data_IF_055949399048
#
_entry.id   IF_055949399048
#
_cell.length_a   1.000
_cell.length_b   1.000
_cell.length_c   1.000
_cell.angle_alpha   90.00
_cell.angle_beta   90.00
_cell.angle_gamma   90.00
#
_symmetry.space_group_name_H-M   'P 1'
#
loop_
_entity.id
_entity.type
_entity.pdbx_description
1 polymer ?
#
# COMPACT_ATOMS: atom_id res chain seq x y z
N UNK A 1 2.05 -2.94 21.67
CA UNK A 1 3.02 -2.22 21.25
C UNK A 1 2.47 -2.87 19.44
N UNK A 2 2.20 -4.06 19.15
CA UNK A 2 1.44 -4.30 18.00
C UNK A 2 0.28 -3.92 17.87
N UNK A 3 -0.70 -4.01 18.72
CA UNK A 3 -2.18 -2.83 18.84
C UNK A 3 -1.51 -1.48 18.90
N UNK A 4 -0.80 -0.72 19.09
CA UNK A 4 -0.64 0.52 19.09
C UNK A 4 -0.14 1.14 17.63
N UNK A 5 0.92 0.28 16.83
CA UNK A 5 1.34 0.35 15.44
C UNK A 5 -0.09 0.19 14.59
N UNK A 6 -1.17 -0.52 15.03
CA UNK A 6 -2.19 -0.94 14.16
C UNK A 6 -3.48 0.25 14.76
N UNK A 7 -3.33 0.53 15.38
CA UNK A 7 -4.18 1.80 15.95
C UNK A 7 -3.37 3.05 14.84
N UNK A 8 -2.47 3.16 15.49
CA UNK A 8 -2.15 4.80 14.61
C UNK A 8 -1.72 4.51 13.19
N UNK A 9 -1.47 3.21 12.69
CA UNK A 9 -1.30 3.17 11.04
C UNK A 9 -2.54 3.26 10.70
N UNK A 10 -3.43 2.68 11.07
CA UNK A 10 -5.25 2.72 10.45
C UNK A 10 -5.64 4.12 10.75
N UNK A 11 -4.98 4.88 11.89
CA UNK A 11 -5.94 5.83 11.62
C UNK A 11 -5.23 7.26 10.86
N UNK A 12 -4.16 7.01 10.58
CA UNK A 12 -2.90 7.86 9.30
C UNK A 12 -3.93 7.80 7.72
N UNK A 13 -3.62 6.17 7.38
CA UNK A 13 -4.49 5.38 6.70
C UNK A 13 -5.63 5.97 6.24
N UNK A 14 -6.60 6.12 7.25
CA UNK A 14 -8.09 6.16 7.34
C UNK A 14 -7.72 7.78 7.08
N UNK A 15 -7.39 8.83 7.61
CA UNK A 15 -7.07 10.32 6.97
C UNK A 15 -6.62 10.47 5.98
N UNK A 16 -5.47 9.70 5.34
CA UNK A 16 -5.20 10.25 4.05
C UNK A 16 -6.39 9.25 2.77
N UNK A 17 -7.07 8.64 3.49
CA UNK A 17 -8.28 7.64 2.41
C UNK A 17 -9.33 8.31 2.23
N UNK A 18 -9.87 9.23 3.20
CA UNK A 18 -10.68 10.31 3.53
C UNK A 18 -10.83 10.97 2.72
N UNK A 19 -9.13 11.99 2.06
CA UNK A 19 -8.87 13.25 1.59
C UNK A 19 -9.01 12.43 -0.20
N UNK A 20 -8.16 11.41 -0.28
CA UNK A 20 -8.61 10.97 -1.81
C UNK A 20 -10.12 10.54 -2.25
N UNK A 21 -10.75 10.20 -1.14
CA UNK A 21 -12.21 10.04 -1.53
C UNK A 21 -13.21 11.26 -1.82
N UNK A 22 -12.39 12.08 -1.20
CA UNK A 22 -13.34 13.68 -1.29
C UNK A 22 -13.15 14.05 -2.29
N UNK A 23 -13.18 13.56 -3.94
CA UNK A 23 -13.27 14.14 -4.79
C UNK A 23 -14.44 13.74 -5.63
N UNK A 24 -15.25 12.59 -4.99
CA UNK A 24 -16.54 12.24 -5.78
C UNK A 24 -17.52 12.47 -4.39
N UNK A 25 -18.14 11.79 -3.57
CA UNK A 25 -19.36 11.95 -2.64
C UNK A 25 -18.98 11.89 -1.32
N UNK A 26 -19.33 12.57 -0.18
CA UNK A 26 -19.41 12.19 1.31
C UNK A 26 -19.34 10.68 1.67
N UNK A 27 -19.90 9.79 0.77
CA UNK A 27 -19.87 8.39 0.90
C UNK A 27 -18.46 7.89 0.55
N UNK A 28 -17.97 8.10 -0.26
CA UNK A 28 -16.63 7.81 -0.93
C UNK A 28 -15.58 8.13 0.05
N UNK A 29 -16.27 9.42 0.96
CA UNK A 29 -14.73 9.50 1.83
C UNK A 29 -15.00 8.45 2.81
N UNK A 30 -15.94 8.01 3.12
CA UNK A 30 -16.14 7.25 4.32
C UNK A 30 -15.46 5.96 3.95
N UNK A 31 -16.28 5.20 2.73
CA UNK A 31 -15.80 4.15 2.15
C UNK A 31 -14.19 3.62 1.57
N UNK A 32 -13.04 4.93 1.40
CA UNK A 32 -12.07 5.42 0.97
C UNK A 32 -10.98 5.41 2.62
N UNK A 33 -11.58 5.90 3.40
CA UNK A 33 -11.03 5.99 4.70
C UNK A 33 -10.99 5.01 5.26
N UNK A 34 -12.24 3.63 4.92
CA UNK A 34 -12.09 2.33 5.65
C UNK A 34 -11.31 1.32 4.97
N UNK A 35 -11.31 1.33 3.04
CA UNK A 35 -10.23 0.48 2.24
C UNK A 35 -8.60 0.70 2.25
N UNK A 36 -8.26 1.82 2.57
CA UNK A 36 -6.72 2.50 2.80
C UNK A 36 -6.22 1.12 3.56
N UNK A 37 -6.76 1.36 5.07
CA UNK A 37 -6.33 0.51 6.21
C UNK A 37 -6.17 -0.83 5.92
N UNK A 38 -7.89 -1.18 5.48
CA UNK A 38 -7.85 -2.58 4.76
C UNK A 38 -6.97 -3.46 3.74
N UNK A 39 -6.77 -2.54 2.79
CA UNK A 39 -5.49 -2.80 1.79
C UNK A 39 -4.44 -3.37 2.03
N UNK A 40 -3.88 -2.18 2.84
CA UNK A 40 -2.16 -2.63 3.63
C UNK A 40 -2.89 -3.68 4.70
N UNK A 41 -3.48 -4.06 5.64
CA UNK A 41 -3.61 -5.21 6.44
C UNK A 41 -4.10 -6.31 5.52
N UNK A 42 -4.79 -6.55 4.60
CA UNK A 42 -5.29 -7.73 3.81
C UNK A 42 -4.20 -7.88 2.51
N UNK A 43 -2.87 -7.12 2.40
CA UNK A 43 -2.20 -7.62 1.51
C UNK A 43 -1.09 -8.14 2.54
N UNK A 44 -0.74 -7.60 3.64
CA UNK A 44 -0.19 -8.07 4.62
C UNK A 44 -0.64 -9.75 5.11
N UNK A 45 -2.33 -9.64 5.14
CA UNK A 45 -2.50 -10.95 6.16
C UNK A 45 -2.27 -12.33 4.97
N UNK A 46 -2.26 -12.07 3.30
CA UNK A 46 -2.18 -12.94 2.22
C UNK A 46 -0.74 -13.15 2.41
N UNK A 47 0.40 -11.92 2.58
CA UNK A 47 1.67 -12.46 2.00
C UNK A 47 2.34 -13.02 3.42
N UNK A 48 1.97 -12.54 4.69
CA UNK A 48 2.38 -13.05 5.43
C UNK A 48 2.86 -14.61 6.02
N UNK A 49 1.80 -15.45 5.69
CA UNK A 49 2.03 -17.37 5.35
C UNK A 49 3.16 -17.19 4.59
N UNK A 50 3.45 -16.65 3.21
CA UNK A 50 4.16 -17.21 2.50
C UNK A 50 6.17 -16.57 3.10
N UNK A 51 5.95 -15.65 3.28
CA UNK A 51 7.20 -15.14 4.51
C UNK A 51 6.92 -15.98 5.49
N UNK A 52 6.49 -16.44 6.54
CA UNK A 52 6.66 -16.97 7.73
C UNK A 52 7.00 -18.69 7.58
N UNK A 53 6.19 -18.93 6.35
CA UNK A 53 6.78 -20.68 6.14
C UNK A 53 8.43 -20.58 5.60
N UNK A 54 8.75 -19.70 4.42
CA UNK A 54 9.70 -19.33 4.13
C UNK A 54 11.22 -19.58 5.13
N UNK A 55 10.74 -18.35 6.31
CA UNK A 55 12.21 -18.42 7.36
C UNK A 55 11.86 -19.21 8.65
N UNK A 56 10.69 -20.09 8.40
CA UNK A 56 11.48 -21.35 9.40
C UNK A 56 11.96 -22.48 8.33
N UNK A 57 11.34 -22.57 7.07
CA UNK A 57 12.19 -23.32 6.60
C UNK A 57 13.87 -23.13 6.07
N UNK A 58 14.18 -21.51 6.55
CA UNK A 58 15.53 -21.36 6.47
C UNK A 58 16.18 -21.38 8.22
N UNK A 59 15.34 -22.04 8.98
CA UNK A 59 15.97 -22.25 10.25
C UNK A 59 15.86 -20.96 11.35
N UNK A 60 15.10 -20.27 10.93
CA UNK A 60 14.98 -19.39 11.69
C UNK A 60 14.34 -19.25 13.39
N UNK A 61 14.83 -18.78 13.96
CA UNK A 61 14.37 -19.09 15.40
C UNK A 61 12.95 -17.79 15.98
N UNK A 62 12.53 -17.05 15.31
CA UNK A 62 11.41 -15.84 15.54
C UNK A 62 10.35 -16.65 15.45
N UNK A 63 9.50 -15.96 16.24
CA UNK A 63 7.85 -16.35 16.18
C UNK A 63 6.93 -15.50 15.25
N UNK A 64 6.16 -16.46 14.95
CA UNK A 64 5.16 -15.33 14.23
C UNK A 64 4.85 -14.17 14.44
N UNK A 65 4.24 -13.14 15.65
CA UNK A 65 4.27 -12.49 16.10
C UNK A 65 5.55 -11.48 15.61
N UNK A 66 7.15 -11.80 15.59
CA UNK A 66 7.73 -10.83 15.52
C UNK A 66 7.89 -10.50 13.87
N UNK A 67 7.66 -11.35 13.31
CA UNK A 67 7.49 -10.91 11.40
C UNK A 67 6.19 -9.60 11.30
N UNK A 68 5.35 -10.53 12.02
CA UNK A 68 4.07 -9.88 12.27
C UNK A 68 4.19 -8.02 13.03
N UNK A 69 4.97 -8.25 13.94
CA UNK A 69 5.69 -7.00 14.16
C UNK A 69 6.27 -5.98 13.31
N UNK A 70 7.48 -6.72 12.83
CA UNK A 70 8.08 -6.35 11.66
C UNK A 70 7.39 -5.55 10.62
N UNK A 71 6.54 -6.49 9.80
CA UNK A 71 5.84 -5.99 9.23
C UNK A 71 4.57 -4.99 9.10
N UNK A 72 4.22 -4.55 10.38
CA UNK A 72 2.95 -3.43 10.94
C UNK A 72 4.13 -2.15 11.03
N UNK A 73 5.57 -2.48 11.89
CA UNK A 73 6.32 -1.33 11.29
C UNK A 73 6.43 -0.70 10.45
N UNK A 74 7.12 -1.77 9.37
CA UNK A 74 6.90 -1.04 8.02
C UNK A 74 5.24 -0.49 7.58
N UNK A 75 4.69 -0.88 7.26
CA UNK A 75 3.75 -0.50 6.88
C UNK A 75 2.77 0.96 8.02
N UNK A 76 3.64 0.48 9.10
CA UNK A 76 3.12 2.54 9.83
C UNK A 76 4.20 3.21 9.23
N UNK A 77 5.00 2.93 8.83
CA UNK A 77 6.21 4.16 8.10
C UNK A 77 5.39 4.32 7.34
N UNK A 78 4.88 3.57 6.29
CA UNK A 78 4.00 3.97 5.19
C UNK A 78 2.95 4.95 4.98
N UNK A 79 2.19 4.76 6.54
CA UNK A 79 0.96 5.47 6.54
C UNK A 79 1.11 6.55 7.50
N UNK A 80 2.45 7.07 7.91
CA UNK A 80 2.84 7.98 8.42
C UNK A 80 3.53 9.35 7.26
N UNK A 81 4.28 8.46 6.12
CA UNK A 81 4.60 8.77 5.08
C UNK A 81 3.31 9.65 4.22
N UNK A 82 2.43 8.71 4.00
CA UNK A 82 1.07 9.11 3.62
C UNK A 82 0.83 10.00 4.06
N UNK A 83 0.47 10.47 4.97
CA UNK A 83 -0.12 11.52 6.34
C UNK A 83 0.65 12.76 6.19
N UNK A 84 1.67 12.44 5.73
CA UNK A 84 3.57 13.33 5.73
C UNK A 84 2.61 14.34 4.14
N UNK A 85 2.39 13.57 3.04
CA UNK A 85 1.59 13.98 1.66
C UNK A 85 0.16 14.47 1.80
N UNK A 86 -0.56 13.82 3.32
CA UNK A 86 -2.00 14.21 3.23
C UNK A 86 -2.19 16.37 2.47
N UNK A 87 -1.52 17.05 3.74
CA UNK A 87 -1.75 18.83 3.14
C UNK A 87 -1.12 18.67 1.22
N UNK A 88 -0.29 18.37 0.94
CA UNK A 88 0.31 17.86 -0.46
C UNK A 88 -1.20 17.64 -1.49
N UNK A 89 -1.53 16.30 -1.52
CA UNK A 89 -3.13 15.87 -2.14
C UNK A 89 -4.24 16.72 -1.56
N UNK A 90 -4.45 16.82 -0.53
CA UNK A 90 -5.57 18.43 -0.15
C UNK A 90 -5.28 19.60 -1.21
N UNK A 91 -3.76 20.24 -0.92
CA UNK A 91 -3.63 21.27 -1.86
C UNK A 91 -4.18 21.22 -3.26
N UNK A 92 -3.63 20.26 -4.21
CA UNK A 92 -3.68 19.87 -5.36
C UNK A 92 -5.42 19.04 -5.91
N UNK A 93 -6.08 18.84 -4.99
CA UNK A 93 -7.68 18.24 -4.92
C UNK A 93 -8.33 20.03 -5.20
N UNK A 94 -7.82 21.00 -4.05
CA UNK A 94 -8.95 21.87 -4.05
C UNK A 94 -8.06 23.03 -5.30
N UNK A 95 -7.11 22.98 -5.86
CA UNK A 95 -6.31 23.34 -6.95
C UNK A 95 -6.79 23.51 -8.55
N UNK A 96 -7.31 22.06 -8.24
CA UNK A 96 -6.93 21.41 -9.67
C UNK A 96 -8.66 20.20 -9.65
N UNK A 97 -8.94 20.30 -10.25
CA UNK A 97 -10.28 19.37 -10.87
C UNK A 97 -10.27 18.56 -12.03
N UNK A 98 -9.02 18.09 -12.02
CA UNK A 98 -9.15 17.22 -12.91
C UNK A 98 -8.91 15.55 -12.25
N UNK A 99 -10.08 14.52 -12.58
CA UNK A 99 -9.55 13.51 -12.36
C UNK A 99 -8.62 12.29 -12.35
N UNK A 100 -7.83 12.48 -13.51
CA UNK A 100 -6.95 11.71 -14.27
C UNK A 100 -5.88 12.13 -13.56
N UNK A 101 -5.37 13.37 -13.46
CA UNK A 101 -4.16 13.91 -12.73
C UNK A 101 -4.48 13.84 -11.54
N UNK A 102 -5.00 13.57 -10.45
CA UNK A 102 -5.43 13.16 -9.78
C UNK A 102 -5.30 12.20 -8.73
N UNK A 103 -5.76 11.25 -9.53
CA UNK A 103 -5.35 9.59 -9.99
C UNK A 103 -4.06 9.42 -10.11
N UNK A 104 -3.51 9.75 -10.79
CA UNK A 104 -2.26 9.56 -10.97
C UNK A 104 -1.01 10.36 -10.21
N UNK A 105 -1.56 11.47 -9.67
CA UNK A 105 -0.60 11.78 -8.58
C UNK A 105 -0.64 11.04 -7.16
N UNK A 106 -1.98 10.66 -6.89
CA UNK A 106 -1.61 9.53 -5.60
C UNK A 106 -1.18 8.50 -6.00
N UNK A 107 -0.98 7.81 -7.41
CA UNK A 107 -0.74 6.57 -7.48
C UNK A 107 1.23 6.75 -7.24
N UNK A 108 1.23 7.96 -7.83
CA UNK A 108 2.51 8.32 -7.88
C UNK A 108 3.79 8.55 -6.22
N UNK A 109 2.62 9.10 -5.37
CA UNK A 109 2.80 9.33 -3.76
C UNK A 109 2.43 7.65 -3.28
N UNK A 110 1.56 6.76 -3.72
CA UNK A 110 1.71 5.75 -3.40
C UNK A 110 2.72 4.41 -3.70
N UNK A 111 3.70 5.13 -4.96
CA UNK A 111 4.71 3.49 -5.27
C UNK A 111 5.77 4.78 -4.43
N UNK A 112 6.19 5.97 -4.40
CA UNK A 112 7.16 6.44 -3.44
C UNK A 112 7.16 5.67 -1.92
N UNK A 113 6.23 6.11 -1.77
CA UNK A 113 6.16 5.56 -0.14
C UNK A 113 5.58 4.04 0.02
N UNK A 114 5.39 3.14 -0.68
CA UNK A 114 5.58 2.11 -0.67
C UNK A 114 6.68 1.97 -0.99
N UNK A 115 7.54 2.31 -2.08
CA UNK A 115 8.67 1.92 -2.54
C UNK A 115 10.15 2.18 -1.10
N UNK A 116 9.56 3.16 -0.47
CA UNK A 116 10.21 3.42 0.87
C UNK A 116 10.19 2.86 1.87
N UNK A 117 9.16 2.40 2.34
CA UNK A 117 8.54 1.33 3.47
C UNK A 117 9.26 -0.04 3.04
N UNK A 118 9.19 -0.72 1.82
CA UNK A 118 9.83 -1.87 1.20
C UNK A 118 11.40 -1.84 1.80
N UNK A 119 11.77 -0.71 1.53
CA UNK A 119 13.25 -0.67 1.57
C UNK A 119 13.69 -0.67 3.24
N UNK A 120 12.55 0.07 3.79
CA UNK A 120 13.00 0.17 5.17
C UNK A 120 12.45 -1.44 6.06
N UNK A 121 11.56 -2.27 5.33
CA UNK A 121 11.17 -3.60 5.48
C UNK A 121 12.39 -4.68 5.43
N UNK A 122 13.26 -3.73 4.36
CA UNK A 122 14.18 -4.71 3.61
C UNK A 122 15.79 -4.63 4.50
N UNK A 123 16.09 -3.61 4.88
CA UNK A 123 17.27 -2.63 5.90
C UNK A 123 16.72 -3.57 7.26
N UNK A 124 15.70 -3.42 7.70
CA UNK A 124 15.11 -4.35 9.16
C UNK A 124 15.38 -6.04 9.38
N UNK A 125 15.02 -6.46 8.10
CA UNK A 125 15.17 -7.65 7.70
C UNK A 125 16.41 -8.25 7.50
N UNK A 126 17.67 -6.85 7.19
CA UNK A 126 18.77 -7.61 7.23
C UNK A 126 19.78 -6.96 8.95
N UNK A 127 19.45 -6.09 9.58
CA UNK A 127 19.94 -5.99 10.59
C UNK A 127 19.50 -6.85 11.76
N UNK A 128 18.24 -7.95 11.56
CA UNK A 128 17.87 -8.91 12.42
C UNK A 128 18.21 -9.93 11.86
N UNK A 129 19.28 -10.38 10.36
CA UNK A 129 19.60 -11.04 10.02
C UNK A 129 21.22 -11.43 10.16
N UNK A 130 22.12 -10.00 10.33
CA UNK A 130 23.66 -9.99 10.98
C UNK A 130 23.32 -10.42 12.04
N UNK A 131 22.71 -10.09 13.26
CA UNK A 131 23.03 -10.78 14.32
C UNK A 131 22.86 -12.03 14.58
N UNK A 132 22.26 -12.86 13.38
CA UNK A 132 21.87 -14.68 13.30
C UNK A 132 23.25 -14.60 12.28
N UNK A 133 24.90 -15.01 12.65
CA UNK A 133 26.01 -15.17 12.09
C UNK A 133 25.74 -15.83 10.74
N UNK A 134 24.76 -16.38 10.10
CA UNK A 134 24.96 -16.88 9.00
C UNK A 134 24.22 -15.96 7.91
N UNK A 135 24.64 -15.04 7.22
CA UNK A 135 24.44 -14.20 5.93
C UNK A 135 23.96 -15.36 4.80
N UNK A 136 22.96 -15.97 4.74
CA UNK A 136 22.62 -17.05 3.42
C UNK A 136 22.51 -15.56 2.04
N UNK A 137 23.19 -16.17 1.05
CA UNK A 137 22.76 -14.89 0.41
C UNK A 137 21.44 -15.47 -0.70
N UNK A 138 20.71 -16.56 -0.18
CA UNK A 138 19.68 -17.23 -0.81
C UNK A 138 18.71 -16.70 -0.02
N UNK A 139 18.53 -16.12 0.91
CA UNK A 139 17.55 -15.52 2.53
C UNK A 139 17.70 -14.19 1.51
N UNK A 140 18.68 -13.51 1.23
CA UNK A 140 18.15 -12.01 0.70
C UNK A 140 17.86 -11.87 -0.78
N UNK A 141 17.92 -12.68 -1.51
CA UNK A 141 17.58 -13.52 -2.88
C UNK A 141 15.93 -13.91 -2.69
N UNK A 142 15.50 -14.72 -1.68
CA UNK A 142 14.13 -14.71 -1.24
C UNK A 142 13.72 -13.82 -1.04
N UNK A 143 13.57 -13.10 0.06
CA UNK A 143 13.30 -11.78 0.96
C UNK A 143 12.80 -10.67 -0.92
N UNK A 144 14.16 -10.57 -1.07
CA UNK A 144 13.71 -9.71 -2.60
C UNK A 144 12.26 -9.94 -3.26
N UNK A 145 12.70 -11.33 -3.55
CA UNK A 145 11.36 -12.01 -4.40
C UNK A 145 9.92 -11.63 -3.67
N UNK A 146 10.08 -12.18 -2.81
CA UNK A 146 8.78 -11.41 -1.83
C UNK A 146 8.53 -10.28 -1.75
N UNK A 147 9.24 -9.58 -1.60
CA UNK A 147 9.11 -7.77 -1.63
C UNK A 147 8.54 -7.72 -3.13
N UNK A 148 8.80 -8.67 -4.14
CA UNK A 148 7.87 -7.85 -5.37
C UNK A 148 6.68 -8.87 -5.40
N UNK A 149 6.42 -9.52 -4.78
CA UNK A 149 5.47 -10.31 -4.83
C UNK A 149 4.41 -9.55 -4.11
N UNK A 150 5.01 -9.47 -2.80
CA UNK A 150 3.99 -8.16 -1.91
C UNK A 150 3.65 -6.90 -2.74
N UNK A 151 4.27 -6.28 -3.58
CA UNK A 151 3.88 -5.02 -4.35
C UNK A 151 2.94 -5.69 -5.31
N UNK A 152 2.77 -6.80 -6.27
CA UNK A 152 2.36 -7.08 -6.83
C UNK A 152 1.02 -7.78 -6.84
N UNK A 153 0.81 -8.04 -5.44
CA UNK A 153 -0.29 -8.28 -4.41
C UNK A 153 -0.84 -7.49 -4.28
N UNK A 154 -0.25 -6.55 -3.39
CA UNK A 154 -0.64 -5.35 -3.03
C UNK A 154 -1.87 -4.25 -4.04
N UNK A 155 -0.60 -4.15 -5.39
CA UNK A 155 -1.26 -3.12 -6.22
C UNK A 155 -2.48 -3.70 -6.73
N UNK A 156 -2.72 -5.19 -7.37
CA UNK A 156 -3.52 -5.90 -7.55
C UNK A 156 -4.80 -5.70 -6.46
N UNK A 157 -4.90 -6.23 -5.38
CA UNK A 157 -5.80 -5.68 -3.96
C UNK A 157 -6.12 -4.40 -4.33
N UNK A 158 -5.51 -3.41 -4.76
CA UNK A 158 -5.59 -2.14 -4.45
C UNK A 158 -6.77 -1.98 -6.00
N UNK A 159 -6.58 -2.87 -7.06
CA UNK A 159 -7.75 -2.62 -8.21
C UNK A 159 -8.97 -3.31 -7.58
N UNK A 160 -8.69 -4.41 -7.12
CA UNK A 160 -10.01 -5.08 -6.21
C UNK A 160 -10.71 -4.20 -5.72
N UNK A 161 -9.89 -3.77 -4.93
CA UNK A 161 -11.20 -3.12 -4.01
C UNK A 161 -11.76 -1.33 -4.40
N UNK A 162 -11.09 -1.20 -5.77
CA UNK A 162 -11.68 0.62 -6.45
C UNK A 162 -13.20 0.19 -6.23
N UNK A 163 -13.74 1.63 -5.50
CA UNK A 163 -13.12 2.53 -6.13
C UNK A 163 -12.62 3.02 -4.51
N UNK A 164 -11.67 4.08 -4.90
CA UNK A 164 -10.76 4.61 -4.18
C UNK A 164 -10.79 5.97 -4.06
N UNK A 165 -10.94 6.72 -5.24
CA UNK A 165 -11.46 7.94 -5.68
C UNK A 165 -12.57 8.43 -5.71
N UNK A 166 -13.25 7.25 -6.76
CA UNK A 166 -14.85 7.58 -7.25
C UNK A 166 -14.67 8.42 -8.54
N UNK A 167 -15.36 8.18 -9.35
CA UNK A 167 -15.17 9.06 -10.69
C UNK A 167 -16.54 9.65 -10.81
N UNK A 168 -15.93 11.33 -10.92
CA UNK A 168 -17.04 11.48 -10.72
C UNK A 168 -18.53 11.69 -11.44
N UNK A 169 -18.30 11.14 -12.54
CA UNK A 169 -19.54 10.85 -13.75
C UNK A 169 -20.73 9.43 -13.41
N UNK A 170 -20.07 8.50 -12.00
CA UNK A 170 -20.78 7.25 -11.96
C UNK A 170 -21.44 7.65 -10.67
N UNK A 171 -22.21 6.40 -10.26
CA UNK A 171 -23.06 6.38 -9.13
C UNK A 171 -21.81 5.93 -8.02
N UNK A 172 -21.91 6.27 -6.66
CA UNK A 172 -21.18 5.67 -5.67
C UNK A 172 -21.33 4.14 -5.96
N UNK A 173 -20.29 3.41 -5.54
CA UNK A 173 -20.32 1.78 -5.44
C UNK A 173 -19.19 1.67 -4.52
N UNK A 174 -19.65 0.18 -3.61
CA UNK A 174 -18.68 -0.21 -2.78
C UNK A 174 -17.61 -0.87 -3.61
N UNK A 175 -18.04 -1.56 -4.51
CA UNK A 175 -16.74 -2.26 -5.17
C UNK A 175 -17.22 -1.95 -6.85
N UNK A 176 -16.58 -1.76 -8.01
CA UNK A 176 -16.64 -2.14 -9.00
C UNK A 176 -16.21 -3.47 -9.53
N UNK A 177 -16.90 -3.31 -10.66
CA UNK A 177 -17.28 -4.89 -11.58
C UNK A 177 -15.50 -5.20 -11.97
N UNK A 178 -15.10 -6.06 -12.12
CA UNK A 178 -13.29 -6.22 -12.57
C UNK A 178 -13.32 -7.05 -14.26
N UNK A 179 -13.33 -5.54 -14.71
CA UNK A 179 -13.34 -6.15 -16.54
C UNK A 179 -11.70 -5.83 -16.61
N UNK A 180 -10.55 -5.01 -15.57
CA UNK A 180 -9.74 -5.49 -16.31
C UNK A 180 -8.47 -5.60 -15.07
N UNK A 181 -7.17 -4.81 -15.44
CA UNK A 181 -6.26 -4.93 -14.17
C UNK A 181 -5.61 -4.01 -14.04
N UNK A 182 -4.57 -3.50 -12.64
CA UNK A 182 -4.39 -2.34 -12.25
C UNK A 182 -3.31 -1.70 -13.61
N UNK A 183 -2.80 -2.78 -13.91
CA UNK A 183 -1.24 -2.64 -14.85
C UNK A 183 -1.91 -2.01 -16.35
N UNK A 184 -2.79 -2.48 -16.51
CA UNK A 184 -3.50 -1.18 -17.90
C UNK A 184 -3.82 -0.05 -17.71
N UNK A 185 -4.64 -0.07 -16.63
CA UNK A 185 -5.11 0.93 -16.09
C UNK A 185 -3.83 2.21 -15.72
N UNK A 186 -2.51 1.88 -15.02
CA UNK A 186 -1.91 2.34 -15.11
C UNK A 186 -1.06 3.14 -16.67
N UNK A 187 -1.24 2.40 -17.44
CA UNK A 187 -0.68 2.63 -19.11
C UNK A 187 -1.59 3.34 -19.64
N UNK A 188 -2.68 3.72 -19.32
CA UNK A 188 -4.09 3.96 -19.51
C UNK A 188 -3.54 5.33 -19.34
N UNK A 189 -3.66 5.67 -18.11
CA UNK A 189 -3.83 6.90 -18.01
C UNK A 189 -2.46 7.84 -17.70
N UNK A 190 -1.30 7.17 -18.01
CA UNK A 190 0.21 7.39 -18.70
C UNK A 190 -0.27 8.42 -20.02
N UNK A 191 -0.84 7.34 -20.88
CA UNK A 191 -1.01 8.12 -21.84
C UNK A 191 -2.30 8.93 -22.69
N UNK A 192 -3.63 9.47 -21.16
CA UNK A 192 -4.21 9.63 -21.60
C UNK A 192 -3.08 11.56 -21.02
N UNK A 193 -2.60 12.00 -19.71
CA UNK A 193 -1.85 12.36 -19.50
C UNK A 193 -0.95 13.23 -20.43
N UNK A 194 -0.31 12.00 -21.46
CA UNK A 194 1.09 12.55 -22.57
C UNK A 194 0.09 12.75 -23.93
N UNK A 195 -0.90 12.91 -23.90
CA UNK A 195 -1.97 13.33 -24.86
C UNK A 195 -1.71 11.98 -25.92
N UNK A 196 -1.70 10.97 -25.53
CA UNK A 196 -2.21 9.59 -26.68
C UNK A 196 -3.45 9.06 -26.68
N UNK A 197 -4.17 9.60 -25.93
CA UNK A 197 -5.68 9.42 -26.18
C UNK A 197 -6.68 10.37 -26.38
#
# INVERSE_FOLDING_TARGET
KIISLLIASSAFFGIYGGIIGSFSSPLQIISSAIKLPALYLLTLLICLPTLYFYEISSGSKRSFGQYLALLLAATSVISVMLFGFAPITLFFRLSIDDYTFFQLLNIVIFGITGLIGVNVFYQCMGLITEQEAEENKSRTRLLKAWLVLYGFVGSQLGWTLRPFFGDPGEPFAVFRELESNFYLHLLELIGKVLGWG
#
